data_IF_275092164910
#
_entry.id   IF_275092164910
#
_cell.length_a   1.000
_cell.length_b   1.000
_cell.length_c   1.000
_cell.angle_alpha   90.00
_cell.angle_beta   90.00
_cell.angle_gamma   90.00
#
_symmetry.space_group_name_H-M   'P 1'
#
loop_
_entity.id
_entity.type
_entity.pdbx_description
1 polymer ?
#
# COMPACT_ATOMS: atom_id res chain seq x y z
N UNK A 1 -3.36 9.50 -48.68
CA UNK A 1 -3.34 9.44 -47.37
C UNK A 1 -2.65 10.57 -46.51
N UNK A 2 -3.69 11.46 -45.63
CA UNK A 2 -2.58 12.99 -45.24
C UNK A 2 -1.62 12.36 -44.26
N UNK A 3 -0.43 12.60 -44.20
CA UNK A 3 1.02 12.81 -43.57
C UNK A 3 0.22 12.80 -41.74
N UNK A 4 -0.60 13.55 -41.33
CA UNK A 4 -0.88 13.64 -40.42
C UNK A 4 -1.99 12.53 -39.65
N UNK A 5 -2.62 12.00 -40.89
CA UNK A 5 -3.56 10.58 -40.47
C UNK A 5 -2.27 9.68 -39.94
N UNK A 6 -1.49 9.62 -41.08
CA UNK A 6 -0.47 8.18 -40.96
C UNK A 6 0.02 8.40 -39.67
N UNK A 7 0.57 9.36 -38.73
CA UNK A 7 1.44 9.89 -37.88
C UNK A 7 -0.41 9.35 -36.64
N UNK A 8 -1.48 9.63 -36.71
CA UNK A 8 -2.26 9.73 -35.78
C UNK A 8 -2.86 8.29 -36.07
N UNK A 9 -2.66 7.17 -36.66
CA UNK A 9 -2.84 6.13 -37.03
C UNK A 9 -1.50 4.68 -36.06
N UNK A 10 -0.21 5.77 -36.13
CA UNK A 10 0.65 5.16 -35.52
C UNK A 10 0.39 5.52 -34.26
N UNK A 11 0.31 6.47 -33.52
CA UNK A 11 -0.01 7.12 -32.09
C UNK A 11 -1.67 6.00 -31.55
N UNK A 12 -2.29 6.03 -32.00
CA UNK A 12 -3.22 5.13 -31.94
C UNK A 12 -2.78 3.52 -31.39
N UNK A 13 -1.97 2.97 -32.45
CA UNK A 13 -1.16 1.27 -32.23
C UNK A 13 -0.59 1.43 -31.27
N UNK A 14 0.18 2.77 -30.96
CA UNK A 14 1.63 2.53 -30.22
C UNK A 14 0.33 2.85 -28.95
N UNK A 15 -0.16 3.23 -28.49
CA UNK A 15 -1.04 3.80 -27.59
C UNK A 15 -2.32 2.28 -26.93
N UNK A 16 -2.27 1.99 -27.81
CA UNK A 16 -3.20 0.54 -27.93
C UNK A 16 -2.33 -0.69 -27.17
N UNK A 17 -0.74 -0.36 -27.82
CA UNK A 17 -0.45 -1.48 -27.81
C UNK A 17 0.22 -1.35 -26.42
N UNK A 18 0.41 -0.45 -25.82
CA UNK A 18 1.27 -0.11 -23.87
C UNK A 18 -0.31 -0.30 -22.98
N UNK A 19 -1.92 0.25 -23.22
CA UNK A 19 -2.23 -0.75 -23.15
C UNK A 19 -2.71 -1.78 -22.90
N UNK A 20 -2.65 -2.72 -24.00
CA UNK A 20 -3.08 -3.92 -23.97
C UNK A 20 -1.47 -5.04 -23.13
N UNK A 21 -0.39 -4.12 -23.42
CA UNK A 21 0.10 -4.87 -21.77
C UNK A 21 0.54 -4.99 -20.43
N UNK A 22 -0.64 -3.98 -20.50
CA UNK A 22 -0.63 -4.35 -19.08
C UNK A 22 -1.11 -5.03 -18.18
N UNK A 23 -2.01 -5.61 -18.74
CA UNK A 23 -2.40 -7.33 -18.33
C UNK A 23 -1.58 -7.97 -18.17
N UNK A 24 -0.83 -8.62 -19.02
CA UNK A 24 -0.33 -9.71 -18.74
C UNK A 24 1.85 -9.16 -18.17
N UNK A 25 1.38 -7.86 -17.78
CA UNK A 25 2.55 -7.46 -16.79
C UNK A 25 2.35 -7.51 -15.35
N UNK A 26 1.02 -7.20 -15.49
CA UNK A 26 0.35 -7.11 -13.99
C UNK A 26 -0.04 -8.46 -13.51
N UNK A 27 -0.27 -9.71 -14.53
CA UNK A 27 -0.42 -11.00 -14.35
C UNK A 27 0.90 -11.56 -13.88
N UNK A 28 2.39 -11.03 -14.14
CA UNK A 28 3.18 -11.35 -14.10
C UNK A 28 4.20 -10.80 -12.67
N UNK A 29 3.60 -9.74 -12.51
CA UNK A 29 3.98 -9.61 -10.99
C UNK A 29 3.19 -10.35 -9.83
N UNK A 30 2.27 -10.33 -10.45
CA UNK A 30 1.54 -11.18 -9.09
C UNK A 30 2.17 -12.56 -8.73
N UNK A 31 2.24 -13.28 -10.18
CA UNK A 31 3.06 -14.28 -9.77
C UNK A 31 4.32 -14.31 -9.58
N UNK A 32 4.91 -13.80 -9.82
CA UNK A 32 6.30 -13.50 -9.15
C UNK A 32 6.68 -12.71 -7.90
N UNK A 33 5.79 -11.79 -7.56
CA UNK A 33 6.18 -10.96 -6.60
C UNK A 33 7.26 -9.89 -6.34
N UNK A 34 7.84 -10.49 -7.58
CA UNK A 34 9.07 -8.98 -7.54
C UNK A 34 8.96 -7.79 -8.30
N UNK A 35 7.43 -7.26 -8.45
CA UNK A 35 7.17 -6.05 -9.30
C UNK A 35 5.85 -5.91 -8.76
N UNK A 36 5.34 -4.28 -8.26
CA UNK A 36 4.00 -3.80 -8.36
C UNK A 36 3.33 -4.01 -9.50
N UNK A 37 2.05 -3.97 -9.51
CA UNK A 37 0.76 -4.47 -10.97
C UNK A 37 0.50 -2.86 -10.85
N UNK A 38 0.46 -2.42 -11.81
CA UNK A 38 0.23 -0.76 -12.82
C UNK A 38 -1.77 -1.44 -12.78
N UNK A 39 -2.39 -0.35 -12.48
CA UNK A 39 -3.95 0.18 -12.28
C UNK A 39 -4.14 1.65 -12.88
N UNK A 40 -4.55 1.68 -13.64
CA UNK A 40 -5.05 3.17 -14.16
C UNK A 40 -6.27 3.86 -12.96
N UNK A 41 -6.74 2.80 -12.22
CA UNK A 41 -7.42 3.45 -10.98
C UNK A 41 -6.72 3.60 -9.82
N UNK A 42 -5.15 3.79 -9.85
CA UNK A 42 -4.59 4.34 -8.65
C UNK A 42 -4.28 5.96 -8.85
N UNK A 43 -4.12 5.97 -10.31
CA UNK A 43 -4.17 7.42 -10.59
C UNK A 43 -5.03 8.47 -10.72
N UNK A 44 -6.56 7.86 -11.35
CA UNK A 44 -7.21 8.54 -11.38
C UNK A 44 -7.73 9.00 -9.76
N UNK A 45 -8.29 10.22 -9.93
CA UNK A 45 -8.68 11.30 -8.87
C UNK A 45 -9.87 11.00 -8.30
N UNK A 46 -10.36 10.53 -7.22
CA UNK A 46 -11.42 9.69 -6.55
C UNK A 46 -11.83 10.87 -5.76
N UNK A 47 -13.35 10.55 -5.61
CA UNK A 47 -14.40 11.82 -5.04
C UNK A 47 -13.97 10.95 -3.17
N UNK A 48 -13.25 12.40 -2.09
CA UNK A 48 -13.04 11.91 -1.11
C UNK A 48 -14.60 11.76 -0.22
N UNK A 49 -14.73 10.69 0.91
CA UNK A 49 -15.24 10.53 1.62
C UNK A 49 -15.76 11.63 2.69
N UNK A 50 -16.55 11.48 3.73
CA UNK A 50 -16.39 12.71 4.78
C UNK A 50 -16.59 12.15 5.75
N UNK A 51 -16.51 11.41 6.04
CA UNK A 51 -16.52 10.47 7.71
C UNK A 51 -15.20 10.17 7.83
N UNK A 52 -14.09 11.14 8.87
CA UNK A 52 -13.15 10.88 9.29
C UNK A 52 -13.17 9.47 9.49
N UNK A 53 -11.73 8.58 9.13
CA UNK A 53 -11.38 7.63 10.23
C UNK A 53 -9.75 7.56 10.76
N UNK A 54 -10.10 7.30 12.01
CA UNK A 54 -8.93 7.24 13.44
C UNK A 54 -8.18 5.78 12.42
N UNK A 55 -6.92 6.07 12.18
CA UNK A 55 -5.85 5.02 12.07
C UNK A 55 -4.92 4.53 13.32
N UNK A 56 -4.78 3.29 13.85
CA UNK A 56 -4.32 3.29 15.03
C UNK A 56 -3.08 2.45 14.64
N UNK A 57 -2.10 2.81 14.52
CA UNK A 57 -0.84 2.14 14.02
C UNK A 57 0.14 1.38 15.28
N UNK A 58 0.34 -0.21 14.44
CA UNK A 58 0.88 -0.80 16.06
C UNK A 58 1.84 -1.96 14.98
N UNK A 59 3.16 -1.36 16.08
CA UNK A 59 4.42 -2.58 15.39
C UNK A 59 4.66 -4.11 16.37
N UNK A 60 4.37 -5.04 15.95
CA UNK A 60 4.74 -5.90 16.76
C UNK A 60 6.37 -6.69 16.61
N UNK A 61 7.16 -6.65 17.53
CA UNK A 61 8.51 -7.18 16.73
C UNK A 61 9.20 -8.30 17.37
N UNK A 62 9.07 -9.36 16.77
CA UNK A 62 9.87 -10.91 17.33
C UNK A 62 11.27 -10.96 17.69
N UNK A 63 12.19 -10.03 16.55
CA UNK A 63 13.44 -10.08 16.32
C UNK A 63 14.34 -9.21 17.70
N UNK A 64 15.25 -9.53 18.58
CA UNK A 64 15.50 -9.03 19.46
C UNK A 64 16.57 -7.90 19.10
N UNK A 65 17.82 -8.32 17.97
CA UNK A 65 18.21 -7.36 17.45
C UNK A 65 17.92 -5.94 15.89
N UNK A 66 16.19 -6.19 16.38
CA UNK A 66 15.71 -5.14 15.43
C UNK A 66 15.03 -4.01 16.05
N UNK A 67 14.89 -2.88 15.63
CA UNK A 67 14.78 -1.52 16.48
C UNK A 67 13.17 -1.60 14.98
N UNK A 68 11.95 -1.56 15.05
CA UNK A 68 11.00 -1.45 14.65
C UNK A 68 10.15 -0.70 14.86
N UNK A 69 9.68 0.71 14.38
CA UNK A 69 8.76 1.88 14.88
C UNK A 69 8.14 2.11 13.83
N UNK A 70 6.63 3.01 13.91
CA UNK A 70 6.29 3.75 12.98
C UNK A 70 6.76 5.25 13.36
N UNK A 71 6.54 6.05 12.88
CA UNK A 71 7.01 7.61 13.21
C UNK A 71 5.68 7.81 14.07
N UNK A 72 4.69 7.70 13.34
CA UNK A 72 3.36 8.24 13.76
C UNK A 72 2.60 7.07 14.61
N UNK A 73 2.37 7.00 16.23
CA UNK A 73 1.14 6.08 16.09
C UNK A 73 -0.43 5.87 15.52
N UNK A 74 -0.60 6.81 15.66
CA UNK A 74 -1.91 7.17 14.63
C UNK A 74 -2.46 8.45 13.59
N UNK A 75 -2.92 8.52 13.24
CA UNK A 75 -3.13 9.86 11.57
C UNK A 75 -5.03 8.90 11.54
N UNK A 76 -5.07 10.57 11.09
CA UNK A 76 -6.86 10.55 11.00
C UNK A 76 -6.67 10.78 9.41
N UNK A 77 -7.54 10.00 8.52
CA UNK A 77 -7.85 10.02 7.19
C UNK A 77 -9.03 10.03 6.88
N UNK A 78 -9.13 9.84 5.38
CA UNK A 78 -10.65 10.47 5.05
C UNK A 78 -10.65 9.08 3.86
N UNK A 79 -11.65 8.72 3.82
CA UNK A 79 -12.06 7.68 2.83
C UNK A 79 -11.84 8.30 1.11
N UNK A 80 -10.93 7.48 0.00
CA UNK A 80 -10.63 7.62 -1.14
C UNK A 80 -9.47 8.21 -0.79
N UNK A 81 -9.26 9.06 0.43
CA UNK A 81 -7.68 9.74 0.55
C UNK A 81 -6.49 8.88 0.92
N UNK A 82 -6.01 9.27 -0.19
CA UNK A 82 -4.16 8.66 -0.18
C UNK A 82 -3.43 8.76 0.93
N UNK A 83 -2.93 7.84 1.93
CA UNK A 83 -2.30 8.23 3.05
C UNK A 83 -0.72 7.14 3.12
N UNK A 84 -0.19 7.56 3.53
CA UNK A 84 1.39 7.35 3.56
C UNK A 84 1.54 7.29 5.07
N UNK A 85 2.42 6.18 5.68
CA UNK A 85 2.76 6.08 7.08
C UNK A 85 4.26 5.46 7.13
N UNK A 86 5.04 6.24 7.60
CA UNK A 86 6.60 5.91 7.78
C UNK A 86 6.58 5.53 8.83
N UNK A 87 8.15 4.51 9.03
CA UNK A 87 8.14 3.53 10.21
C UNK A 87 9.89 3.51 9.60
N UNK A 88 10.60 3.47 10.81
CA UNK A 88 12.09 3.43 10.97
C UNK A 88 12.26 1.75 11.12
N UNK A 89 13.20 0.94 10.61
CA UNK A 89 13.56 -0.01 10.90
C UNK A 89 15.31 0.06 11.24
N UNK A 90 15.55 -0.65 12.22
CA UNK A 90 17.06 -0.69 12.30
C UNK A 90 17.84 -2.10 12.63
N UNK A 91 18.81 -2.81 12.31
CA UNK A 91 19.48 -3.58 12.61
C UNK A 91 20.43 -2.98 13.62
N UNK A 92 20.43 -3.97 15.09
CA UNK A 92 21.24 -3.56 16.24
C UNK A 92 22.54 -4.51 16.09
N UNK A 93 22.22 -5.73 15.07
CA UNK A 93 22.99 -6.76 15.38
C UNK A 93 24.25 -6.67 14.62
N UNK A 94 24.91 -7.50 14.61
CA UNK A 94 26.54 -7.37 13.70
C UNK A 94 26.41 -8.32 12.76
N UNK A 95 25.42 -8.96 12.21
CA UNK A 95 25.06 -10.01 11.35
C UNK A 95 24.06 -9.21 10.05
N UNK A 96 23.67 -9.70 8.72
CA UNK A 96 23.19 -9.14 8.19
C UNK A 96 21.58 -9.88 8.49
N UNK A 97 20.33 -9.09 8.40
CA UNK A 97 18.75 -9.71 8.70
C UNK A 97 17.67 -9.51 7.25
N UNK A 98 17.36 -11.07 7.39
CA UNK A 98 16.14 -10.59 6.38
C UNK A 98 14.66 -10.89 7.01
N UNK A 99 13.92 -9.57 6.57
CA UNK A 99 12.48 -9.69 7.40
C UNK A 99 11.47 -9.64 6.65
N UNK A 100 10.60 -10.44 6.95
CA UNK A 100 8.55 -10.32 5.74
C UNK A 100 8.25 -9.91 6.95
N UNK A 101 7.69 -8.42 6.44
CA UNK A 101 6.55 -7.89 7.40
C UNK A 101 5.18 -8.61 6.94
N UNK A 102 4.37 -8.67 8.02
CA UNK A 102 3.03 -9.42 8.23
C UNK A 102 2.41 -7.78 8.37
N UNK A 103 1.27 -7.83 7.32
CA UNK A 103 0.24 -7.12 7.87
C UNK A 103 -0.94 -7.54 8.74
N UNK A 104 -1.67 -6.90 9.29
CA UNK A 104 -2.61 -7.49 10.29
C UNK A 104 -3.91 -5.70 10.23
N UNK A 105 -5.17 -5.90 9.94
CA UNK A 105 -5.38 -5.22 10.03
C UNK A 105 -7.08 -5.48 10.58
N UNK A 106 -7.15 -4.27 11.77
CA UNK A 106 -8.20 -5.13 12.88
C UNK A 106 -9.32 -3.24 12.80
N UNK A 107 -10.50 -3.56 12.55
CA UNK A 107 -11.42 -4.61 12.49
C UNK A 107 -11.26 -5.47 11.27
N UNK A 108 -11.21 -6.72 11.42
CA UNK A 108 -11.70 -7.61 10.24
C UNK A 108 -12.22 -7.15 8.98
N UNK A 109 -13.31 -6.75 9.04
CA UNK A 109 -13.90 -6.22 7.76
C UNK A 109 -13.65 -5.07 7.27
N UNK A 110 -12.73 -4.49 7.63
CA UNK A 110 -11.41 -3.19 7.37
C UNK A 110 -10.91 -3.58 6.24
N UNK A 111 -10.51 -4.79 6.06
CA UNK A 111 -9.38 -5.19 4.78
C UNK A 111 -9.70 -5.43 3.87
N UNK A 112 -11.12 -5.14 3.02
CA UNK A 112 -11.36 -5.42 2.02
C UNK A 112 -11.65 -3.76 1.76
N UNK A 113 -12.02 -3.17 1.98
CA UNK A 113 -11.97 -1.65 1.95
C UNK A 113 -10.45 -1.08 1.80
N UNK A 114 -9.44 -1.38 2.21
CA UNK A 114 -8.00 -1.08 2.35
C UNK A 114 -7.13 -1.38 0.81
N UNK A 115 -7.26 -0.29 0.10
CA UNK A 115 -5.91 -0.26 -0.93
C UNK A 115 -4.99 -0.29 -0.36
N UNK A 116 -3.49 -1.15 -0.90
CA UNK A 116 -2.57 -0.80 -0.72
C UNK A 116 -1.44 -0.85 -1.76
N UNK A 117 -0.96 1.07 -2.03
CA UNK A 117 -0.07 1.36 -3.18
C UNK A 117 1.09 0.81 -2.93
N UNK A 118 2.08 0.83 -1.88
CA UNK A 118 3.09 0.23 -0.88
C UNK A 118 3.04 -0.52 0.09
N UNK A 119 3.22 -1.08 0.50
CA UNK A 119 3.50 -2.47 1.18
C UNK A 119 4.54 -2.98 1.79
N UNK A 120 4.93 -2.27 3.30
CA UNK A 120 6.34 -3.65 4.14
C UNK A 120 5.74 -5.14 3.32
N UNK A 121 5.03 -5.39 3.54
CA UNK A 121 4.44 -7.09 3.40
C UNK A 121 4.43 -7.47 2.05
N UNK A 122 5.00 -6.77 0.98
CA UNK A 122 4.97 -6.86 -0.31
C UNK A 122 6.86 -7.69 -0.81
N UNK A 123 7.59 -6.96 -0.03
CA UNK A 123 8.86 -7.26 -0.56
C UNK A 123 9.94 -7.94 0.99
N UNK A 124 10.58 -8.43 0.51
CA UNK A 124 11.70 -9.05 1.43
C UNK A 124 12.77 -7.74 2.00
N UNK A 125 12.69 -7.29 3.21
CA UNK A 125 13.16 -6.27 3.70
C UNK A 125 15.22 -6.67 4.15
N UNK A 126 15.99 -6.92 3.42
CA UNK A 126 17.71 -6.69 3.94
C UNK A 126 18.27 -5.86 4.52
N UNK A 127 18.48 -5.94 5.73
CA UNK A 127 19.23 -4.72 6.88
C UNK A 127 20.82 -5.48 6.57
N UNK A 128 21.45 -4.68 6.47
CA UNK A 128 23.14 -5.10 6.78
C UNK A 128 23.17 -4.67 8.14
N UNK A 129 24.29 -5.31 9.14
CA UNK A 129 24.43 -5.03 10.07
C UNK A 129 24.77 -3.61 10.89
N UNK A 130 23.88 -3.11 11.88
CA UNK A 130 24.08 -1.56 11.70
C UNK A 130 23.47 -1.12 11.01
N UNK A 131 22.67 -0.87 9.58
CA UNK A 131 21.80 -0.80 9.39
C UNK A 131 20.45 0.25 9.74
N UNK A 132 20.45 1.32 9.27
CA UNK A 132 18.84 1.85 9.48
C UNK A 132 18.07 2.22 7.84
N UNK A 133 16.95 1.99 7.79
CA UNK A 133 16.13 2.19 6.84
C UNK A 133 14.84 3.10 7.68
N UNK A 134 14.41 3.69 6.25
CA UNK A 134 12.97 4.43 6.37
C UNK A 134 12.12 3.66 5.26
N UNK A 135 11.17 3.18 5.82
CA UNK A 135 10.07 2.38 5.09
C UNK A 135 8.59 3.35 4.87
N UNK A 136 8.42 3.02 3.68
CA UNK A 136 6.80 3.38 3.46
C UNK A 136 5.64 2.67 3.43
N UNK A 137 4.40 3.17 4.21
CA UNK A 137 3.28 2.26 3.83
C UNK A 137 2.37 2.98 2.69
N UNK A 138 1.84 3.29 2.05
CA UNK A 138 0.93 4.21 1.22
C UNK A 138 -0.47 3.37 1.18
N UNK A 139 -1.97 3.42 1.63
CA UNK A 139 -2.60 2.88 1.14
C UNK A 139 -3.88 3.92 1.32
N UNK A 140 -4.91 3.54 0.99
CA UNK A 140 -6.81 4.42 0.86
C UNK A 140 -7.72 3.29 1.43
N UNK A 141 -8.80 4.07 1.80
CA UNK A 141 -9.62 3.33 2.57
C UNK A 141 -10.70 3.51 1.49
N UNK A 142 -11.57 2.20 0.63
CA UNK A 142 -12.64 2.60 -0.23
C UNK A 142 -13.45 3.23 0.87
N UNK A 143 -14.20 4.51 -0.33
CA UNK A 143 -15.31 5.31 0.27
C UNK A 143 -16.49 4.72 0.32
N UNK A 144 -16.64 2.95 -0.40
CA UNK A 144 -17.77 2.17 0.38
C UNK A 144 -17.33 1.18 2.04
N UNK A 145 -16.59 1.89 2.62
CA UNK A 145 -16.85 1.64 3.96
C UNK A 145 -17.89 2.52 4.49
N UNK A 146 -18.13 3.87 4.18
CA UNK A 146 -19.45 4.35 5.05
C UNK A 146 -20.90 3.89 4.51
N UNK A 147 -20.70 2.74 3.94
CA UNK A 147 -22.15 2.12 3.56
C UNK A 147 -22.18 0.70 4.29
N UNK A 148 -20.87 0.56 5.09
CA UNK A 148 -21.08 -0.84 5.58
C UNK A 148 -21.82 -1.06 6.96
N UNK A 149 -22.78 -1.58 7.27
CA UNK A 149 -23.11 -1.80 8.57
C UNK A 149 -22.57 -2.22 9.72
N UNK A 150 -21.50 -3.11 9.56
CA UNK A 150 -20.63 -3.20 10.47
C UNK A 150 -19.26 -2.06 10.73
N UNK A 151 -19.25 -1.19 9.76
CA UNK A 151 -18.22 0.51 10.07
C UNK A 151 -19.44 1.27 10.76
N UNK A 152 -20.80 1.67 10.50
CA UNK A 152 -21.77 1.93 10.84
C UNK A 152 -21.84 1.64 12.41
N UNK A 153 -21.77 0.46 12.54
CA UNK A 153 -22.13 0.09 14.55
C UNK A 153 -20.43 0.61 14.85
N UNK A 154 -19.90 0.38 14.80
CA UNK A 154 -18.29 0.76 15.24
C UNK A 154 -18.31 2.26 15.98
N UNK A 155 -18.35 2.50 17.18
CA UNK A 155 -18.78 3.70 17.87
C UNK A 155 -17.54 4.96 17.33
N UNK A 156 -16.04 4.08 17.74
CA UNK A 156 -15.00 4.76 17.47
C UNK A 156 -14.40 4.89 16.43
N UNK A 157 -15.17 4.49 15.25
CA UNK A 157 -14.21 4.38 13.70
C UNK A 157 -13.35 4.30 13.60
N UNK A 158 -12.82 3.30 14.41
CA UNK A 158 -10.97 3.38 14.70
C UNK A 158 -10.46 2.05 13.81
N UNK A 159 -9.80 2.16 12.58
CA UNK A 159 -9.18 1.03 12.35
C UNK A 159 -7.58 0.89 12.76
N UNK A 160 -6.95 0.18 13.12
CA UNK A 160 -6.04 -1.10 13.44
C UNK A 160 -5.34 -1.35 12.89
N UNK A 161 -4.13 -0.56 11.83
CA UNK A 161 -2.75 -1.17 11.39
C UNK A 161 -1.79 -1.42 12.28
N UNK A 162 -1.21 -3.39 12.16
CA UNK A 162 -0.61 -3.77 12.88
C UNK A 162 0.58 -4.28 11.62
N UNK A 163 1.99 -4.09 11.91
CA UNK A 163 2.79 -5.10 11.38
C UNK A 163 3.37 -5.91 12.26
N UNK A 164 3.57 -7.26 12.18
CA UNK A 164 4.25 -8.09 12.31
C UNK A 164 5.46 -8.30 11.71
N UNK A 165 7.05 -7.95 12.43
CA UNK A 165 7.94 -9.01 11.92
C UNK A 165 8.61 -9.46 13.21
#
# INVERSE_FOLDING_TARGET
>A
MHPLIRLTIRLAIISFIIVAAIQPFNWFCQLTQKCQPFYFSYYIPKHQGWTPIDIVIETTNYYENIEFSAQEPAITTFPNKKTAILYNIKNLGKTPVRIRPKLIVEPQYAEKYLTKYECLCMREIRLKAKEEKELKMEFEINREIEHDAEFEKNPDKVIKIRYKI
#
